data_IF_244443870059
#
_entry.id   IF_244443870059
#
_cell.length_a   1.000
_cell.length_b   1.000
_cell.length_c   1.000
_cell.angle_alpha   90.00
_cell.angle_beta   90.00
_cell.angle_gamma   90.00
#
_symmetry.space_group_name_H-M   'P 1'
#
loop_
_entity.id
_entity.type
_entity.pdbx_description
1 polymer ?
#
# COMPACT_ATOMS: atom_id res chain seq x y z
N UNK A 1 40.30 -16.57 34.48
CA UNK A 1 39.33 -15.29 34.03
C UNK A 1 39.22 -15.89 32.10
N UNK A 2 38.23 -16.18 32.03
CA UNK A 2 37.93 -16.73 30.20
C UNK A 2 37.50 -15.36 29.77
N UNK A 3 38.74 -14.96 28.80
CA UNK A 3 38.09 -13.50 28.28
C UNK A 3 37.41 -14.11 26.83
N UNK A 4 35.73 -13.41 27.13
CA UNK A 4 35.43 -13.86 25.69
C UNK A 4 35.66 -12.86 24.45
N UNK A 5 36.32 -13.12 23.37
CA UNK A 5 36.17 -12.43 22.47
C UNK A 5 34.75 -12.40 21.14
N UNK A 6 34.54 -11.29 20.74
CA UNK A 6 32.95 -11.25 20.25
C UNK A 6 33.77 -11.20 18.87
N UNK A 7 33.54 -12.21 17.89
CA UNK A 7 33.86 -12.29 16.64
C UNK A 7 33.08 -11.97 15.74
N UNK A 8 32.46 -10.87 14.67
CA UNK A 8 31.54 -11.30 13.61
C UNK A 8 31.47 -12.09 12.66
N UNK A 9 30.17 -12.78 12.68
CA UNK A 9 30.57 -14.12 12.12
C UNK A 9 30.00 -13.87 10.98
N UNK A 10 30.64 -14.57 9.68
CA UNK A 10 30.43 -14.43 8.52
C UNK A 10 29.41 -14.79 7.75
N UNK A 11 28.82 -15.69 8.38
CA UNK A 11 27.65 -17.04 8.04
C UNK A 11 26.51 -16.68 9.42
N UNK A 12 25.18 -16.44 9.07
CA UNK A 12 23.78 -16.74 10.32
C UNK A 12 24.19 -18.36 10.38
N UNK A 13 23.37 -18.81 11.21
CA UNK A 13 23.20 -20.40 11.09
C UNK A 13 22.11 -20.69 10.88
N UNK A 14 21.51 -21.46 9.89
CA UNK A 14 20.56 -22.18 9.78
C UNK A 14 19.00 -21.96 11.02
N UNK A 15 19.59 -21.91 12.13
CA UNK A 15 18.67 -22.07 13.33
C UNK A 15 18.78 -21.18 13.43
N UNK A 16 19.37 -20.09 13.56
CA UNK A 16 19.08 -18.07 13.73
C UNK A 16 18.15 -17.31 12.97
N UNK A 17 17.75 -18.39 11.39
CA UNK A 17 17.02 -17.51 10.65
C UNK A 17 15.77 -17.75 11.08
N UNK A 18 14.84 -19.54 11.97
CA UNK A 18 13.79 -19.36 12.30
C UNK A 18 13.63 -19.07 14.04
N UNK A 19 14.79 -19.39 14.82
CA UNK A 19 14.72 -18.84 16.12
C UNK A 19 14.57 -17.60 16.21
N UNK A 20 15.49 -16.44 15.68
CA UNK A 20 15.31 -15.22 15.73
C UNK A 20 13.94 -14.66 15.71
N UNK A 21 12.99 -15.30 14.99
CA UNK A 21 11.59 -14.41 14.08
C UNK A 21 10.67 -15.17 15.31
N UNK A 22 10.75 -16.08 15.72
CA UNK A 22 10.08 -17.13 16.74
C UNK A 22 10.26 -16.45 18.11
N UNK A 23 11.47 -16.10 18.48
CA UNK A 23 11.41 -15.08 19.77
C UNK A 23 10.91 -14.28 19.60
N UNK A 24 11.15 -13.26 18.46
CA UNK A 24 10.87 -11.80 18.18
C UNK A 24 9.39 -11.88 18.55
N UNK A 25 8.40 -12.49 18.00
CA UNK A 25 7.38 -12.91 18.03
C UNK A 25 6.55 -13.23 19.62
N UNK A 26 7.52 -14.14 20.02
CA UNK A 26 6.91 -14.29 21.27
C UNK A 26 7.40 -13.54 21.98
N UNK A 27 8.39 -12.16 22.36
CA UNK A 27 8.50 -10.95 23.21
C UNK A 27 7.93 -10.27 22.94
N UNK A 28 7.52 -9.88 21.30
CA UNK A 28 6.66 -8.64 21.14
C UNK A 28 5.51 -9.32 21.81
N UNK A 29 4.63 -10.28 21.66
CA UNK A 29 3.43 -11.04 22.40
C UNK A 29 3.32 -10.65 24.08
N UNK A 30 4.19 -11.13 24.45
CA UNK A 30 4.54 -10.88 26.07
C UNK A 30 4.91 -9.54 26.00
N UNK A 31 5.19 -8.56 25.63
CA UNK A 31 5.37 -7.18 25.89
C UNK A 31 3.85 -6.46 25.81
N UNK A 32 3.39 -6.80 24.96
CA UNK A 32 1.66 -6.40 24.55
C UNK A 32 1.08 -7.01 25.65
N UNK A 33 0.89 -8.26 26.24
CA UNK A 33 0.71 -8.65 27.31
C UNK A 33 0.90 -8.14 28.48
N UNK A 34 2.18 -7.31 28.68
CA UNK A 34 2.23 -6.43 30.16
C UNK A 34 0.97 -5.35 29.60
N UNK A 35 1.32 -4.35 28.34
CA UNK A 35 0.28 -3.59 28.66
C UNK A 35 -1.26 -3.55 28.71
N UNK A 36 -1.73 -4.51 28.14
CA UNK A 36 -3.18 -4.96 28.35
C UNK A 36 -3.38 -5.16 29.66
N UNK A 37 -2.02 -6.08 30.52
CA UNK A 37 -2.75 -6.38 31.92
C UNK A 37 -2.66 -4.63 32.68
N UNK A 38 -1.84 -3.86 32.36
CA UNK A 38 -1.92 -2.81 32.96
C UNK A 38 -2.84 -1.81 32.60
N UNK A 39 -3.39 -1.83 31.35
CA UNK A 39 -4.37 -1.46 31.37
C UNK A 39 -5.93 -1.78 32.24
N UNK A 40 -5.28 -2.99 32.38
CA UNK A 40 -6.86 -4.20 33.01
C UNK A 40 -7.46 -4.76 32.31
N UNK A 41 -7.13 -5.14 31.17
CA UNK A 41 -7.54 -5.99 30.39
C UNK A 41 -7.25 -7.14 29.95
N UNK A 42 -7.81 -8.30 30.31
CA UNK A 42 -7.20 -9.71 30.35
C UNK A 42 -6.65 -9.82 28.75
N UNK A 43 -5.05 -10.70 29.37
CA UNK A 43 -4.56 -10.18 27.82
C UNK A 43 -4.76 -11.63 26.63
N UNK A 44 -4.81 -12.53 28.03
CA UNK A 44 -5.25 -13.88 27.17
C UNK A 44 -6.43 -13.79 26.51
N UNK A 45 -7.77 -13.53 27.22
CA UNK A 45 -8.92 -13.32 26.67
C UNK A 45 -8.97 -12.72 25.48
N UNK A 46 -8.36 -11.36 25.39
CA UNK A 46 -7.83 -10.47 24.45
C UNK A 46 -7.17 -11.04 22.86
N UNK A 47 -6.11 -12.16 23.24
CA UNK A 47 -5.47 -12.50 22.05
C UNK A 47 -5.93 -13.91 21.57
N UNK A 48 -7.15 -14.57 22.53
CA UNK A 48 -8.10 -15.34 22.16
C UNK A 48 -9.10 -15.02 21.28
N UNK A 49 -9.60 -13.57 20.98
CA UNK A 49 -10.23 -12.69 20.81
C UNK A 49 -9.72 -12.51 19.24
N UNK A 50 -8.46 -11.96 19.46
CA UNK A 50 -7.79 -11.33 18.03
C UNK A 50 -7.65 -12.68 17.58
N UNK A 51 -7.56 -13.61 17.93
CA UNK A 51 -7.33 -15.02 16.84
C UNK A 51 -8.60 -15.70 16.07
N UNK A 52 -9.35 -15.50 17.39
CA UNK A 52 -11.01 -16.18 16.56
C UNK A 52 -11.50 -14.73 15.57
N UNK A 53 -11.02 -13.24 15.83
CA UNK A 53 -11.30 -12.89 14.71
C UNK A 53 -10.94 -12.52 13.41
N UNK A 54 -9.72 -13.13 13.39
CA UNK A 54 -8.88 -13.14 12.19
C UNK A 54 -8.86 -14.49 12.13
N UNK A 55 -8.74 -15.80 12.36
CA UNK A 55 -8.57 -17.16 11.67
C UNK A 55 -10.14 -18.06 12.59
N UNK A 56 -10.84 -17.62 13.10
CA UNK A 56 -12.36 -18.48 14.14
C UNK A 56 -13.12 -18.76 12.99
N UNK A 57 -13.05 -17.80 11.79
CA UNK A 57 -14.39 -18.73 10.85
C UNK A 57 -13.79 -18.50 9.34
N UNK A 58 -14.74 -19.19 8.60
CA UNK A 58 -14.62 -18.72 6.92
C UNK A 58 -15.01 -17.58 6.76
N UNK A 59 -15.48 -16.84 7.35
CA UNK A 59 -16.13 -15.44 7.22
C UNK A 59 -14.43 -14.47 7.51
N UNK A 60 -14.06 -14.42 8.94
CA UNK A 60 -13.01 -13.94 9.62
C UNK A 60 -12.04 -13.94 8.80
N UNK A 61 -11.59 -14.79 8.10
CA UNK A 61 -10.17 -15.19 7.17
C UNK A 61 -11.00 -14.50 5.66
N UNK A 62 -11.96 -14.50 5.10
CA UNK A 62 -12.64 -13.93 4.14
C UNK A 62 -11.81 -11.76 4.28
N UNK A 63 -12.62 -11.87 5.48
CA UNK A 63 -12.79 -10.36 5.87
C UNK A 63 -11.26 -9.86 5.98
N UNK A 64 -9.94 -11.03 6.88
CA UNK A 64 -8.64 -10.36 6.90
C UNK A 64 -8.02 -10.35 5.58
N UNK A 65 -8.46 -11.32 4.64
CA UNK A 65 -8.12 -11.37 2.85
C UNK A 65 -8.47 -9.83 2.72
N UNK A 66 -9.59 -9.73 2.58
CA UNK A 66 -10.37 -8.32 1.87
C UNK A 66 -9.35 -6.78 2.45
N UNK A 67 -9.03 -7.28 3.79
CA UNK A 67 -8.10 -5.58 4.51
C UNK A 67 -6.38 -6.27 3.77
N UNK A 68 -6.43 -7.55 3.41
CA UNK A 68 -4.66 -7.66 3.12
C UNK A 68 -4.60 -7.21 1.64
N UNK A 69 -5.92 -6.99 0.94
CA UNK A 69 -5.27 -6.93 -0.37
C UNK A 69 -5.01 -5.61 -0.66
N UNK A 70 -5.57 -4.16 -0.20
CA UNK A 70 -4.96 -3.22 -0.82
C UNK A 70 -3.77 -2.89 0.25
N UNK A 71 -3.27 -4.03 1.42
CA UNK A 71 -1.85 -4.02 1.91
C UNK A 71 -0.76 -4.45 0.76
N UNK A 72 -1.42 -5.60 0.46
CA UNK A 72 -0.46 -6.47 -0.90
C UNK A 72 0.05 -5.07 -2.03
N UNK A 73 -1.31 -4.40 -2.53
CA UNK A 73 -0.90 -3.29 -3.68
C UNK A 73 0.28 -2.74 -3.29
N UNK A 74 -0.10 -2.22 -2.02
CA UNK A 74 0.54 -1.03 -1.81
C UNK A 74 2.18 -1.45 -0.61
N UNK A 75 2.08 -2.80 -0.83
CA UNK A 75 3.83 -3.28 -0.65
C UNK A 75 4.34 -3.34 -1.94
N UNK A 76 4.05 -3.93 -3.05
CA UNK A 76 4.13 -4.01 -4.33
C UNK A 76 4.22 -2.37 -5.00
N UNK A 77 3.59 -1.87 -5.12
CA UNK A 77 3.95 -0.33 -5.71
C UNK A 77 5.08 0.29 -4.76
N UNK A 78 5.63 -0.05 -3.18
CA UNK A 78 6.46 0.37 -2.69
C UNK A 78 7.88 0.02 -2.97
N UNK A 79 7.92 -1.74 -3.11
CA UNK A 79 8.54 -2.64 -3.23
C UNK A 79 9.87 -2.08 -4.21
N UNK A 80 9.07 -1.40 -5.91
CA UNK A 80 9.63 -0.78 -6.40
C UNK A 80 10.68 0.36 -6.65
N UNK A 81 10.11 0.83 -5.46
CA UNK A 81 10.56 2.77 -5.52
C UNK A 81 11.64 1.77 -3.90
N UNK A 82 11.81 0.86 -3.36
CA UNK A 82 12.64 1.02 -2.16
C UNK A 82 14.17 -0.13 -3.46
N UNK A 83 13.59 -0.92 -4.52
CA UNK A 83 14.73 -0.98 -4.96
C UNK A 83 15.38 -0.21 -5.65
N UNK A 84 15.37 0.96 -6.08
CA UNK A 84 15.83 2.13 -6.34
C UNK A 84 16.89 3.34 -4.93
N UNK A 85 16.22 2.48 -3.41
CA UNK A 85 16.41 2.92 -2.18
C UNK A 85 15.66 4.89 -2.23
N UNK A 86 14.56 4.62 -3.26
CA UNK A 86 13.91 5.96 -2.36
C UNK A 86 12.94 5.35 -1.46
N UNK A 87 12.95 5.94 -0.80
CA UNK A 87 11.72 5.78 0.60
C UNK A 87 10.73 6.84 0.22
N UNK A 88 9.68 5.89 -0.30
CA UNK A 88 8.43 6.37 -0.62
C UNK A 88 7.08 6.24 0.52
N UNK A 89 7.08 7.01 1.64
CA UNK A 89 6.64 6.93 2.96
C UNK A 89 4.82 7.33 2.41
N UNK A 90 5.03 8.38 1.09
CA UNK A 90 3.55 8.76 0.75
C UNK A 90 2.54 8.01 0.34
N UNK A 91 2.64 6.72 0.18
CA UNK A 91 1.67 5.47 -0.27
C UNK A 91 0.75 5.69 0.44
N UNK A 92 0.13 6.06 1.36
CA UNK A 92 -1.09 6.28 2.22
C UNK A 92 -1.80 7.70 1.48
N UNK A 93 -0.85 8.73 1.07
CA UNK A 93 -1.79 9.80 0.74
C UNK A 93 -1.73 9.43 -1.11
N UNK A 94 -1.30 8.72 -1.45
CA UNK A 94 -1.10 8.11 -3.06
C UNK A 94 -2.77 7.24 -3.11
N UNK A 95 -2.94 6.68 -1.51
CA UNK A 95 -4.02 5.51 -1.87
C UNK A 95 -4.98 6.63 -1.69
N UNK A 96 -5.19 7.44 -0.70
CA UNK A 96 -6.36 8.12 -0.79
C UNK A 96 -6.75 9.22 -2.07
N UNK A 97 -6.21 9.78 -2.71
CA UNK A 97 -5.98 10.16 -4.31
C UNK A 97 -6.42 10.00 -5.19
N UNK A 98 -6.03 8.07 -5.00
CA UNK A 98 -6.16 7.21 -5.84
C UNK A 98 -8.13 6.82 -5.65
N UNK A 99 -8.00 6.81 -3.89
CA UNK A 99 -9.75 6.54 -3.24
C UNK A 99 -10.38 7.66 -4.06
N UNK A 100 -9.80 9.01 -3.95
CA UNK A 100 -10.85 10.59 -4.37
C UNK A 100 -11.51 10.24 -5.74
N UNK A 101 -9.87 10.05 -6.61
CA UNK A 101 -10.11 9.82 -8.71
C UNK A 101 -11.31 8.39 -8.41
N UNK A 102 -11.50 7.78 -8.22
CA UNK A 102 -12.19 6.56 -8.46
C UNK A 102 -13.92 6.76 -7.93
N UNK A 103 -13.64 7.28 -6.76
CA UNK A 103 -15.34 7.38 -6.00
C UNK A 103 -15.41 8.72 -6.99
N UNK A 104 -14.99 10.08 -7.52
CA UNK A 104 -15.44 10.97 -8.16
C UNK A 104 -16.34 10.12 -9.76
N UNK A 105 -15.23 9.15 -10.28
CA UNK A 105 -16.04 8.17 -11.44
C UNK A 105 -17.36 7.71 -10.71
N UNK A 106 -16.84 7.31 -9.88
CA UNK A 106 -18.24 6.26 -9.22
C UNK A 106 -19.55 7.21 -9.04
N UNK A 107 -19.19 7.96 -8.68
CA UNK A 107 -20.52 9.38 -8.08
C UNK A 107 -20.92 9.96 -9.84
N UNK A 108 -19.83 10.15 -10.47
CA UNK A 108 -20.12 11.23 -11.53
C UNK A 108 -21.16 10.44 -12.83
N UNK A 109 -20.56 9.10 -13.08
CA UNK A 109 -20.83 7.92 -14.07
C UNK A 109 -20.95 6.74 -13.46
N UNK A 110 -22.05 6.67 -12.32
CA UNK A 110 -22.65 5.69 -11.71
C UNK A 110 -23.15 4.42 -12.64
N UNK A 111 -24.29 4.71 -13.39
CA UNK A 111 -24.64 4.56 -14.64
C UNK A 111 -24.09 3.78 -15.34
N UNK A 112 -22.56 3.82 -15.82
CA UNK A 112 -21.86 3.29 -16.56
C UNK A 112 -22.36 1.32 -16.39
N UNK A 113 -22.29 0.47 -17.40
CA UNK A 113 -21.73 -0.68 -17.26
C UNK A 113 -21.06 -0.97 -16.50
N UNK A 114 -20.49 -2.32 -15.46
CA UNK A 114 -19.85 -2.34 -14.37
C UNK A 114 -18.53 -2.79 -15.15
N UNK A 115 -18.46 -3.60 -16.40
CA UNK A 115 -17.46 -3.74 -17.39
C UNK A 115 -16.25 -2.37 -17.84
N UNK A 116 -16.90 -1.47 -17.93
CA UNK A 116 -16.45 0.09 -18.65
C UNK A 116 -16.16 0.90 -17.26
N UNK A 117 -17.05 0.85 -16.28
CA UNK A 117 -17.19 1.86 -14.82
C UNK A 117 -15.27 1.31 -14.21
N UNK A 118 -15.44 -0.16 -14.04
CA UNK A 118 -14.18 -0.82 -13.08
C UNK A 118 -12.70 0.04 -13.20
N UNK A 119 -12.91 -0.60 -15.10
CA UNK A 119 -11.64 -0.22 -15.64
C UNK A 119 -11.36 1.64 -15.73
N UNK A 120 -12.55 1.74 -16.04
CA UNK A 120 -12.04 3.70 -16.19
C UNK A 120 -11.68 4.20 -14.42
N UNK A 121 -12.62 3.34 -13.31
CA UNK A 121 -12.09 3.90 -12.16
C UNK A 121 -11.08 3.72 -11.28
N UNK A 122 -10.15 2.28 -11.60
CA UNK A 122 -9.12 2.03 -11.89
C UNK A 122 -7.73 3.15 -12.46
N UNK A 123 -8.04 2.95 -13.60
CA UNK A 123 -7.56 3.99 -14.69
C UNK A 123 -7.22 5.39 -13.85
N UNK A 124 -8.84 6.15 -13.68
CA UNK A 124 -8.33 7.11 -12.73
C UNK A 124 -7.66 7.28 -11.43
N UNK A 125 -8.04 6.08 -11.32
CA UNK A 125 -7.09 6.42 -8.88
C UNK A 125 -5.46 6.00 -9.54
N UNK A 126 -5.27 4.66 -10.88
CA UNK A 126 -3.63 4.52 -11.18
C UNK A 126 -2.93 6.25 -10.90
N UNK A 127 -4.35 6.98 -12.40
CA UNK A 127 -3.53 8.50 -12.86
C UNK A 127 -3.21 9.21 -11.19
N UNK A 128 -4.07 9.44 -10.60
CA UNK A 128 -3.96 10.17 -9.79
C UNK A 128 -3.57 9.69 -8.41
N UNK A 129 -2.92 8.90 -8.06
CA UNK A 129 -2.04 8.60 -7.13
C UNK A 129 -1.00 8.66 -8.13
N UNK A 130 -0.34 8.11 -9.29
CA UNK A 130 0.44 8.19 -9.95
C UNK A 130 1.25 10.35 -9.87
N UNK A 131 0.39 10.87 -10.49
CA UNK A 131 0.43 12.24 -10.28
C UNK A 131 1.07 12.56 -9.01
N UNK A 132 -0.06 11.87 -7.64
CA UNK A 132 0.41 12.89 -6.35
C UNK A 132 1.68 12.37 -5.93
N UNK A 133 2.25 10.85 -6.27
CA UNK A 133 3.62 10.65 -6.25
C UNK A 133 4.78 11.17 -6.84
N UNK A 134 4.20 11.69 -8.55
CA UNK A 134 5.38 12.87 -9.15
C UNK A 134 5.78 13.78 -8.46
N UNK A 135 4.74 14.50 -7.68
CA UNK A 135 5.16 15.60 -6.76
C UNK A 135 6.58 15.79 -5.90
N UNK A 136 6.22 14.44 -5.12
CA UNK A 136 7.79 14.51 -4.38
C UNK A 136 9.00 13.81 -5.11
N UNK A 137 8.57 13.26 -6.01
CA UNK A 137 9.04 12.41 -7.23
C UNK A 137 10.04 13.56 -7.84
N UNK A 138 9.39 14.23 -8.78
CA UNK A 138 10.09 15.55 -9.27
C UNK A 138 10.84 16.32 -8.21
N UNK A 139 10.69 16.90 -7.21
CA UNK A 139 11.17 17.22 -5.68
C UNK A 139 13.04 16.52 -5.80
N UNK A 140 12.33 15.49 -5.13
CA UNK A 140 13.92 13.90 -5.66
C UNK A 140 14.63 14.32 -7.23
N UNK A 141 14.12 14.07 -7.91
CA UNK A 141 14.65 13.95 -8.99
C UNK A 141 15.28 15.24 -9.80
N UNK A 142 14.92 16.80 -9.52
CA UNK A 142 15.54 17.77 -10.25
C UNK A 142 16.30 18.45 -8.82
N UNK A 143 15.46 18.46 -7.46
CA UNK A 143 16.12 19.12 -6.78
C UNK A 143 17.29 18.67 -5.51
N UNK A 144 17.28 16.89 -5.78
CA UNK A 144 17.66 16.23 -4.66
C UNK A 144 17.00 16.79 -3.20
N UNK A 145 15.88 16.83 -3.00
CA UNK A 145 15.65 17.07 -1.91
C UNK A 145 14.78 15.27 -1.35
N UNK A 146 15.24 15.59 0.03
CA UNK A 146 14.59 14.17 1.25
C UNK A 146 12.79 14.19 0.54
N UNK A 147 12.87 12.64 0.17
CA UNK A 147 12.05 12.22 -0.38
C UNK A 147 10.98 11.84 0.63
N UNK A 148 11.52 11.00 1.67
CA UNK A 148 11.06 10.60 2.87
C UNK A 148 9.84 11.91 3.67
N UNK A 149 10.51 13.00 3.73
CA UNK A 149 10.06 13.99 4.38
C UNK A 149 8.72 14.61 3.28
N UNK A 150 9.18 14.76 2.23
CA UNK A 150 8.00 15.19 1.13
C UNK A 150 7.18 14.20 0.89
N UNK A 151 6.99 12.91 0.87
CA UNK A 151 6.03 12.08 0.84
C UNK A 151 5.14 11.81 2.40
N UNK A 152 5.74 11.79 3.30
CA UNK A 152 4.77 11.81 4.56
C UNK A 152 4.02 13.64 4.58
N UNK A 153 4.64 14.64 4.40
CA UNK A 153 4.04 15.72 4.51
C UNK A 153 3.03 15.50 3.33
N UNK A 154 2.87 15.14 2.10
CA UNK A 154 1.90 14.94 1.36
C UNK A 154 0.67 14.13 1.64
N UNK A 155 1.34 13.31 2.74
CA UNK A 155 0.07 12.55 3.59
C UNK A 155 -1.10 13.20 3.67
N UNK A 156 -0.69 13.97 4.77
CA UNK A 156 -1.59 15.13 5.52
C UNK A 156 -2.08 16.20 4.36
N UNK A 157 -1.56 16.53 3.69
CA UNK A 157 -2.49 17.25 2.32
C UNK A 157 -3.45 16.25 1.55
N UNK A 158 -3.01 15.48 1.30
CA UNK A 158 -4.13 14.61 0.51
C UNK A 158 -5.58 13.91 1.43
N UNK A 159 -5.02 13.80 3.13
CA UNK A 159 -5.96 13.34 3.93
C UNK A 159 -7.03 14.66 3.77
N UNK A 160 -6.35 16.05 4.27
CA UNK A 160 -7.18 16.56 4.62
C UNK A 160 -7.83 17.14 3.09
N UNK A 161 -7.38 17.22 1.86
CA UNK A 161 -7.96 17.50 0.78
C UNK A 161 -8.76 16.67 0.78
N UNK A 162 -9.00 14.96 0.77
CA UNK A 162 -9.94 13.92 0.62
C UNK A 162 -11.49 14.80 0.93
N UNK A 163 -10.75 15.18 2.76
CA UNK A 163 -11.69 15.16 4.28
C UNK A 163 -12.62 16.79 3.44
N UNK A 164 -11.87 17.13 2.69
CA UNK A 164 -12.82 18.72 2.76
C UNK A 164 -14.01 18.28 1.76
N UNK A 165 -13.46 17.62 0.50
CA UNK A 165 -14.61 17.12 -0.54
C UNK A 165 -15.72 16.46 0.78
N UNK A 166 -15.29 15.38 1.41
CA UNK A 166 -16.91 14.75 2.01
C UNK A 166 -17.34 15.54 3.63
N UNK A 167 -16.77 16.74 3.86
CA UNK A 167 -17.57 17.42 4.41
C UNK A 167 -18.44 18.68 3.72
N UNK A 168 -17.59 18.46 2.45
CA UNK A 168 -17.75 19.41 1.53
C UNK A 168 -19.41 19.28 0.35
N UNK A 169 -18.62 19.13 -0.95
CA UNK A 169 -19.35 19.11 -2.38
C UNK A 169 -19.51 17.50 -2.47
N UNK A 170 -19.01 16.27 -1.63
CA UNK A 170 -19.51 15.31 -1.73
C UNK A 170 -20.44 14.64 -0.50
N UNK A 171 -20.60 15.78 0.46
CA UNK A 171 -21.38 15.36 1.41
C UNK A 171 -22.80 14.57 1.12
N UNK A 172 -23.43 13.64 1.21
CA UNK A 172 -24.51 12.62 0.74
C UNK A 172 -25.81 13.71 2.06
N UNK A 173 -26.95 14.67 1.73
CA UNK A 173 -27.70 15.34 1.90
C UNK A 173 -28.75 15.04 2.42
N UNK A 174 -29.01 13.27 2.81
CA UNK A 174 -29.54 12.35 3.15
C UNK A 174 -28.30 11.70 4.57
N UNK A 175 -27.37 11.93 5.03
CA UNK A 175 -26.44 11.55 6.13
C UNK A 175 -26.79 12.06 7.40
N UNK A 176 -27.70 12.51 7.56
CA UNK A 176 -27.82 13.17 8.90
C UNK A 176 -27.10 14.36 9.41
N UNK A 177 -26.35 14.75 8.86
CA UNK A 177 -24.54 15.12 9.42
C UNK A 177 -23.69 14.56 9.23
N UNK A 178 -23.66 13.04 8.95
CA UNK A 178 -22.59 12.27 8.98
C UNK A 178 -21.55 12.71 7.39
N UNK A 179 -20.09 12.36 7.88
CA UNK A 179 -19.01 12.98 6.37
C UNK A 179 -19.33 11.95 5.92
N UNK A 180 -20.02 11.19 5.03
CA UNK A 180 -20.14 10.13 3.99
C UNK A 180 -21.04 10.62 2.65
N UNK A 181 -20.00 10.60 1.67
CA UNK A 181 -20.50 10.43 0.18
C UNK A 181 -21.73 9.46 0.34
N UNK A 182 -22.59 9.52 -0.55
CA UNK A 182 -23.57 9.03 -1.31
C UNK A 182 -22.87 7.38 -1.76
N UNK A 183 -23.76 6.52 -1.35
CA UNK A 183 -23.49 5.16 -1.88
C UNK A 183 -23.17 4.79 -3.23
N UNK A 184 -22.18 4.11 -3.00
CA UNK A 184 -22.36 4.05 -4.79
C UNK A 184 -23.16 3.20 -5.34
N UNK A 185 -23.57 3.02 -6.54
CA UNK A 185 -23.91 2.44 -7.91
C UNK A 185 -23.67 0.66 -7.80
N UNK A 186 -24.70 -0.11 -7.65
CA UNK A 186 -24.00 -1.56 -7.41
C UNK A 186 -23.06 -1.86 -8.86
N UNK A 187 -22.96 -1.36 -9.99
CA UNK A 187 -21.90 -1.34 -10.61
C UNK A 187 -20.62 -1.23 -10.35
N UNK A 188 -20.47 0.01 -9.10
CA UNK A 188 -18.97 0.04 -8.60
C UNK A 188 -18.35 -0.53 -7.62
N UNK A 189 -19.14 -1.63 -7.20
CA UNK A 189 -18.41 -2.76 -6.27
C UNK A 189 -17.64 -3.71 -7.44
N UNK A 190 -16.79 -4.10 -6.02
CA UNK A 190 -15.45 -5.02 -7.60
C UNK A 190 -16.96 -6.35 -6.78
N UNK A 191 -16.71 -6.94 -8.24
CA UNK A 191 -17.43 -8.23 -7.90
C UNK A 191 -16.54 -9.19 -6.47
N UNK A 192 -17.70 -10.10 -6.16
CA UNK A 192 -17.09 -11.09 -5.42
C UNK A 192 -16.62 -12.18 -6.02
N UNK A 193 -15.51 -12.79 -4.97
CA UNK A 193 -15.37 -14.26 -5.64
C UNK A 193 -16.22 -15.25 -5.22
N UNK A 194 -17.02 -16.22 -5.66
CA UNK A 194 -18.15 -17.01 -4.58
C UNK A 194 -18.82 -16.55 -3.82
N UNK A 195 -18.77 -17.19 -3.15
CA UNK A 195 -19.80 -16.89 -1.61
C UNK A 195 -19.14 -16.41 -0.60
N UNK A 196 -17.71 -15.77 -0.66
CA UNK A 196 -17.04 -15.04 0.27
C UNK A 196 -16.96 -13.72 -0.12
N UNK A 197 -16.53 -12.67 1.07
CA UNK A 197 -16.29 -11.41 1.17
C UNK A 197 -15.15 -10.99 0.24
N UNK A 198 -14.06 -12.10 -0.86
CA UNK A 198 -13.19 -11.62 -1.15
C UNK A 198 -13.30 -11.37 -2.54
N UNK A 199 -12.98 -10.36 -2.92
CA UNK A 199 -13.40 -9.61 -4.34
C UNK A 199 -12.43 -9.48 -5.36
N UNK A 200 -12.70 -9.08 -6.60
CA UNK A 200 -11.60 -9.33 -7.83
C UNK A 200 -10.50 -8.51 -7.65
N UNK A 201 -10.39 -7.70 -6.46
CA UNK A 201 -9.05 -6.79 -5.82
C UNK A 201 -8.20 -8.08 -5.87
N UNK A 202 -7.98 -9.10 -5.09
CA UNK A 202 -7.15 -9.76 -4.88
C UNK A 202 -6.80 -10.17 -6.25
N UNK A 203 -7.06 -10.69 -7.14
CA UNK A 203 -6.62 -10.85 -8.82
C UNK A 203 -5.89 -9.94 -9.10
N UNK A 204 -6.30 -8.55 -9.11
CA UNK A 204 -5.49 -7.66 -9.71
C UNK A 204 -3.95 -7.72 -9.00
N UNK A 205 -4.45 -7.48 -7.31
CA UNK A 205 -3.22 -7.43 -7.04
C UNK A 205 -1.94 -8.34 -6.98
N UNK A 206 -2.33 -10.02 -7.05
CA UNK A 206 -1.49 -11.23 -7.88
C UNK A 206 -1.23 -10.96 -8.93
N UNK A 207 -2.18 -9.94 -10.04
CA UNK A 207 -1.77 -9.73 -11.23
C UNK A 207 -0.60 -8.65 -11.51
N UNK A 208 -0.76 -7.55 -10.88
CA UNK A 208 0.58 -6.63 -10.44
C UNK A 208 1.74 -7.38 -9.89
N UNK A 209 1.49 -8.00 -8.85
CA UNK A 209 2.45 -8.96 -8.55
C UNK A 209 3.62 -10.00 -9.87
N UNK A 210 2.83 -10.57 -10.50
CA UNK A 210 3.69 -11.23 -11.47
C UNK A 210 3.60 -10.03 -12.93
N UNK A 211 3.10 -9.03 -12.81
CA UNK A 211 3.80 -7.63 -13.32
C UNK A 211 5.07 -6.98 -13.33
N UNK A 212 5.05 -7.30 -12.23
CA UNK A 212 6.14 -6.23 -11.38
C UNK A 212 7.59 -7.26 -10.80
N UNK A 213 7.21 -8.40 -11.04
CA UNK A 213 8.24 -10.01 -10.97
C UNK A 213 8.90 -9.74 -12.33
N UNK A 214 7.85 -9.79 -13.36
CA UNK A 214 8.37 -9.73 -15.00
C UNK A 214 9.07 -8.79 -15.22
N UNK A 215 8.26 -7.37 -14.93
CA UNK A 215 9.15 -6.27 -15.29
C UNK A 215 10.70 -5.88 -14.94
N UNK A 216 10.48 -5.97 -13.28
CA UNK A 216 12.16 -6.16 -12.33
C UNK A 216 13.37 -7.17 -12.30
N UNK A 217 13.25 -8.35 -12.87
CA UNK A 217 13.82 -9.76 -13.49
C UNK A 217 13.79 -9.32 -14.83
N UNK A 218 13.35 -9.33 -15.75
CA UNK A 218 13.22 -9.90 -17.33
C UNK A 218 13.71 -8.69 -18.09
N UNK A 219 13.84 -7.45 -17.37
CA UNK A 219 13.56 -5.90 -18.71
C UNK A 219 14.69 -5.12 -18.16
N UNK A 220 15.01 -4.14 -19.23
CA UNK A 220 16.06 -3.37 -19.63
C UNK A 220 15.78 -2.51 -18.10
N UNK A 221 14.81 -1.47 -18.04
CA UNK A 221 14.21 -0.97 -16.85
C UNK A 221 14.01 -1.29 -15.40
N UNK A 222 14.21 -3.05 -15.47
CA UNK A 222 14.04 -3.35 -14.20
C UNK A 222 16.10 -3.65 -14.00
N UNK A 223 16.70 -3.48 -14.88
CA UNK A 223 18.15 -3.68 -14.77
C UNK A 223 18.88 -1.87 -14.53
N UNK A 224 17.79 -1.10 -15.38
CA UNK A 224 18.13 0.20 -14.42
C UNK A 224 17.99 0.47 -13.41
N UNK A 225 16.90 -0.03 -12.90
CA UNK A 225 16.26 0.37 -11.31
C UNK A 225 17.58 -0.12 -10.62
N UNK A 226 17.25 -1.52 -10.77
CA UNK A 226 18.68 -2.15 -9.48
C UNK A 226 19.83 -1.64 -9.42
N UNK A 227 20.48 -1.21 -10.86
CA UNK A 227 21.66 -0.53 -11.16
C UNK A 227 21.97 0.96 -10.15
N UNK A 228 21.17 1.66 -10.03
CA UNK A 228 20.71 3.13 -9.72
C UNK A 228 20.93 2.30 -8.30
N UNK A 229 20.21 1.52 -7.53
CA UNK A 229 19.94 1.15 -6.31
C UNK A 229 21.17 1.09 -5.29
N UNK A 230 22.39 0.37 -6.24
CA UNK A 230 23.56 0.21 -5.95
C UNK A 230 24.04 1.18 -5.92
N UNK A 231 24.68 2.26 -6.83
CA UNK A 231 25.26 3.44 -7.35
C UNK A 231 24.54 4.29 -8.29
N UNK A 232 24.32 5.22 -7.81
CA UNK A 232 23.76 6.58 -8.45
C UNK A 232 24.90 7.50 -9.80
N UNK A 233 26.36 6.77 -9.38
CA UNK A 233 27.06 7.26 -9.85
C UNK A 233 27.27 6.53 -10.68
N UNK A 234 27.39 5.04 -10.54
CA UNK A 234 27.78 3.99 -11.95
C UNK A 234 26.90 3.65 -12.45
N UNK A 235 25.40 4.01 -12.20
CA UNK A 235 24.20 4.12 -13.08
C UNK A 235 24.36 5.37 -14.20
N UNK A 236 24.91 6.69 -13.77
CA UNK A 236 25.70 7.68 -14.85
C UNK A 236 26.42 7.73 -15.68
N UNK A 237 27.59 6.98 -14.98
CA UNK A 237 28.77 6.54 -15.89
C UNK A 237 27.81 5.69 -16.97
N UNK A 238 26.73 4.40 -16.78
CA UNK A 238 26.60 3.87 -18.27
C UNK A 238 25.79 4.65 -18.57
N UNK A 239 25.63 5.83 -18.66
CA UNK A 239 24.31 6.36 -19.45
C UNK A 239 23.17 6.62 -19.18
N UNK A 240 22.84 5.95 -18.14
CA UNK A 240 21.22 5.84 -17.19
C UNK A 240 21.21 6.66 -16.60
N UNK A 241 19.68 7.38 -17.38
CA UNK A 241 19.15 8.30 -16.87
C UNK A 241 18.26 8.44 -15.17
N UNK A 242 19.00 8.40 -14.76
CA UNK A 242 18.87 8.70 -13.11
C UNK A 242 17.52 9.65 -13.16
N UNK A 243 17.15 11.06 -12.83
CA UNK A 243 16.09 11.49 -13.40
C UNK A 243 14.87 10.72 -13.54
N UNK A 244 14.67 10.62 -15.06
CA UNK A 244 13.80 10.16 -15.51
C UNK A 244 13.27 8.82 -14.91
N UNK A 245 14.16 7.85 -14.35
CA UNK A 245 13.68 6.43 -13.82
C UNK A 245 13.03 7.29 -12.29
N UNK A 246 13.29 7.80 -11.60
CA UNK A 246 12.98 8.33 -10.49
C UNK A 246 11.37 8.90 -10.65
N UNK A 247 11.49 9.33 -11.54
CA UNK A 247 9.95 10.27 -12.12
C UNK A 247 9.07 9.11 -12.25
N UNK A 248 9.95 7.76 -13.30
CA UNK A 248 8.99 6.87 -13.68
C UNK A 248 8.32 5.49 -12.34
N UNK A 249 9.58 5.43 -11.46
CA UNK A 249 9.40 4.39 -10.53
C UNK A 249 8.21 5.36 -9.46
N UNK A 250 8.19 6.50 -9.36
CA UNK A 250 7.46 7.31 -8.25
C UNK A 250 5.99 7.23 -9.35
N UNK A 251 5.73 7.83 -10.53
CA UNK A 251 4.62 7.10 -10.74
C UNK A 251 4.45 6.15 -11.01
N UNK A 252 4.60 4.54 -11.10
CA UNK A 252 4.19 3.63 -10.98
C UNK A 252 3.91 2.98 -9.32
N UNK A 253 5.05 3.30 -8.31
CA UNK A 253 4.52 3.32 -7.15
C UNK A 253 3.49 3.96 -6.70
N UNK A 254 2.78 5.47 -7.04
CA UNK A 254 1.93 5.64 -6.75
C UNK A 254 0.89 5.42 -7.41
N UNK A 255 0.56 5.02 -8.55
CA UNK A 255 -0.45 4.50 -9.22
C UNK A 255 -0.79 3.19 -8.63
N UNK A 256 -0.11 2.24 -7.90
CA UNK A 256 -0.24 1.07 -7.56
C UNK A 256 -0.90 1.52 -6.31
N UNK A 257 0.01 2.04 -5.50
CA UNK A 257 -0.95 2.65 -4.32
C UNK A 257 -2.47 3.33 -4.43
N UNK A 258 -2.49 4.22 -5.42
CA UNK A 258 -3.70 4.60 -6.02
C UNK A 258 -4.59 3.56 -6.16
N UNK A 259 -4.28 2.42 -7.17
CA UNK A 259 -5.05 1.00 -7.54
C UNK A 259 -5.90 0.96 -6.16
N UNK A 260 -4.82 0.63 -4.92
CA UNK A 260 -5.31 -0.21 -3.82
C UNK A 260 -6.48 1.09 -2.98
N UNK A 261 -6.25 2.09 -3.66
CA UNK A 261 -7.40 3.20 -2.99
C UNK A 261 -8.91 3.24 -3.62
N UNK A 262 -8.65 2.67 -5.02
CA UNK A 262 -9.98 1.97 -5.55
C UNK A 262 -10.35 1.01 -4.75
N UNK A 263 -9.27 -0.35 -4.81
CA UNK A 263 -10.16 -1.31 -4.12
C UNK A 263 -10.34 -1.28 -2.96
N UNK A 264 -10.25 -0.35 -1.86
CA UNK A 264 -10.76 -0.23 -0.67
C UNK A 264 -12.13 0.31 -0.87
N UNK A 265 -12.37 1.26 -1.53
CA UNK A 265 -13.64 1.90 -1.96
C UNK A 265 -15.03 1.12 -2.64
N UNK A 266 -14.28 0.29 -3.16
CA UNK A 266 -14.70 -0.41 -4.23
C UNK A 266 -14.93 -2.03 -3.73
N UNK A 267 -14.41 -1.98 -2.47
CA UNK A 267 -14.18 -3.52 -2.32
C UNK A 267 -14.98 -3.92 -0.83
N UNK A 268 -15.06 -2.55 -0.21
CA UNK A 268 -16.28 -2.79 1.29
C UNK A 268 -17.48 -2.91 0.72
N UNK A 269 -18.11 -3.88 0.60
CA UNK A 269 -19.97 -4.16 0.43
C UNK A 269 -20.37 -4.18 1.87
#
# INVERSE_FOLDING_TARGET
>A
MIQYKFIKRETESLASHFIVPVLSIVLALLFGWIFLWLYGINPAETYLRMWQGAFGSSYAISEALVKAIPLMLLGLGLSMAFRMKLWNIGAEGQLYMGAFAASGIALFYGDLPSLVLLPVMGLAAFVAGGIWSLVPGAMRAYWDVNETITTLMLNYVAISFVESFIFGPWKDPASMGFPLSPRFSPQAYLPSIGDSRVHIGLLVALLVAVLLYFLLNYTKWGYEIKVIGESHASARYTGINVTRNILLVMLISGGIAGLAGMIEVSGIT
#
